data_IF_436072698120
#
_entry.id   IF_436072698120
#
_cell.length_a   1.000
_cell.length_b   1.000
_cell.length_c   1.000
_cell.angle_alpha   90.00
_cell.angle_beta   90.00
_cell.angle_gamma   90.00
#
_symmetry.space_group_name_H-M   'P 1'
#
loop_
_entity.id
_entity.type
_entity.pdbx_description
1 polymer ?
#
# COMPACT_ATOMS: atom_id res chain seq x y z
N UNK A 1 -22.83 -20.30 -8.81
CA UNK A 1 -22.00 -20.54 -10.22
C UNK A 1 -20.58 -20.13 -9.65
N UNK A 2 -19.84 -21.30 -8.83
CA UNK A 2 -18.51 -20.80 -8.42
C UNK A 2 -17.63 -19.88 -9.55
N UNK A 3 -17.09 -18.91 -9.61
CA UNK A 3 -16.54 -17.94 -10.44
C UNK A 3 -14.87 -18.76 -10.46
N UNK A 4 -14.90 -19.13 -11.33
CA UNK A 4 -13.16 -19.80 -11.60
C UNK A 4 -12.38 -18.89 -12.01
N UNK A 5 -11.01 -18.82 -11.80
CA UNK A 5 -10.04 -18.31 -12.43
C UNK A 5 -9.82 -17.53 -14.20
N UNK A 6 -10.43 -18.99 -14.45
CA UNK A 6 -10.13 -18.87 -16.06
C UNK A 6 -11.44 -17.96 -16.51
N UNK A 7 -12.78 -18.45 -15.37
CA UNK A 7 -14.16 -17.48 -16.36
C UNK A 7 -13.81 -15.47 -15.62
N UNK A 8 -12.99 -15.71 -14.68
CA UNK A 8 -13.02 -14.35 -14.67
C UNK A 8 -11.53 -13.26 -15.46
N UNK A 9 -10.81 -14.38 -15.91
CA UNK A 9 -9.99 -14.23 -17.23
C UNK A 9 -10.76 -13.64 -18.35
N UNK A 10 -11.87 -14.38 -18.63
CA UNK A 10 -12.21 -14.18 -19.97
C UNK A 10 -13.37 -12.94 -19.62
N UNK A 11 -13.79 -12.90 -18.67
CA UNK A 11 -14.95 -12.07 -18.32
C UNK A 11 -13.90 -10.35 -18.12
N UNK A 12 -12.65 -10.49 -17.84
CA UNK A 12 -11.55 -9.34 -17.70
C UNK A 12 -11.30 -9.20 -18.97
N UNK A 13 -10.80 -9.79 -19.93
CA UNK A 13 -10.42 -9.69 -21.29
C UNK A 13 -11.89 -8.79 -22.15
N UNK A 14 -13.16 -9.73 -22.00
CA UNK A 14 -14.25 -8.81 -22.44
C UNK A 14 -14.39 -7.14 -21.98
N UNK A 15 -13.80 -7.24 -20.89
CA UNK A 15 -14.57 -5.89 -20.47
C UNK A 15 -13.23 -5.14 -20.58
N UNK A 16 -12.06 -5.12 -21.13
CA UNK A 16 -10.48 -4.54 -21.57
C UNK A 16 -11.04 -4.38 -22.75
N UNK A 17 -11.68 -5.10 -24.05
CA UNK A 17 -11.90 -5.23 -25.08
C UNK A 17 -12.81 -4.18 -25.26
N UNK A 18 -14.03 -3.98 -24.41
CA UNK A 18 -15.10 -2.46 -23.95
C UNK A 18 -14.72 -1.32 -23.70
N UNK A 19 -13.36 -1.43 -23.42
CA UNK A 19 -12.94 -0.05 -22.70
C UNK A 19 -13.52 0.07 -20.86
N UNK A 20 -14.11 -1.22 -20.58
CA UNK A 20 -14.71 -1.09 -18.86
C UNK A 20 -13.71 -1.14 -18.10
N UNK A 21 -12.34 -0.72 -17.75
CA UNK A 21 -11.65 -1.01 -17.18
C UNK A 21 -11.71 -1.27 -15.62
N UNK A 22 -12.90 -0.44 -15.32
CA UNK A 22 -13.52 -0.62 -13.77
C UNK A 22 -13.59 -1.90 -13.56
N UNK A 23 -14.44 -2.67 -14.26
CA UNK A 23 -14.93 -3.70 -14.71
C UNK A 23 -13.62 -4.98 -14.62
N UNK A 24 -13.07 -4.76 -15.58
CA UNK A 24 -11.72 -5.46 -15.70
C UNK A 24 -10.55 -5.32 -14.37
N UNK A 25 -10.75 -4.28 -13.75
CA UNK A 25 -9.64 -3.97 -12.58
C UNK A 25 -10.58 -5.18 -11.13
N UNK A 26 -11.53 -5.15 -11.35
CA UNK A 26 -12.40 -5.76 -10.48
C UNK A 26 -12.22 -7.62 -10.27
N UNK A 27 -12.44 -7.76 -11.75
CA UNK A 27 -11.77 -9.09 -12.37
C UNK A 27 -10.70 -9.69 -11.77
N UNK A 28 -9.31 -8.42 -12.22
CA UNK A 28 -7.91 -9.09 -11.78
C UNK A 28 -7.82 -8.79 -10.11
N UNK A 29 -8.82 -8.07 -9.55
CA UNK A 29 -8.72 -8.37 -7.71
C UNK A 29 -8.99 -9.35 -6.98
N UNK A 30 -10.14 -9.64 -7.88
CA UNK A 30 -10.78 -11.44 -7.50
C UNK A 30 -9.51 -12.50 -7.84
N UNK A 31 -9.39 -12.19 -9.21
CA UNK A 31 -8.03 -13.20 -9.58
C UNK A 31 -6.67 -13.30 -8.58
N UNK A 32 -6.53 -11.65 -7.84
CA UNK A 32 -5.74 -11.67 -6.72
C UNK A 32 -5.42 -12.72 -5.76
N UNK A 33 -6.96 -12.18 -5.08
CA UNK A 33 -7.43 -13.33 -3.76
C UNK A 33 -7.53 -14.52 -3.83
N UNK A 34 -8.30 -15.15 -5.30
CA UNK A 34 -7.82 -16.88 -5.48
C UNK A 34 -6.56 -17.61 -5.94
N UNK A 35 -5.65 -16.94 -6.20
CA UNK A 35 -4.15 -16.84 -6.25
C UNK A 35 -3.62 -16.97 -4.92
N UNK A 36 -4.23 -16.00 -4.28
CA UNK A 36 -3.34 -16.17 -2.87
C UNK A 36 -3.92 -17.02 -2.23
N UNK A 37 -5.29 -17.94 -2.16
CA UNK A 37 -5.63 -18.96 -1.56
C UNK A 37 -6.81 -18.80 -0.83
N UNK A 38 -7.55 -17.25 -1.36
CA UNK A 38 -8.79 -17.36 -0.49
C UNK A 38 -9.89 -18.16 -1.22
N UNK A 39 -10.70 -18.89 0.06
CA UNK A 39 -11.91 -19.09 -0.93
C UNK A 39 -12.68 -18.35 -1.27
N UNK A 40 -13.16 -19.84 -2.02
CA UNK A 40 -14.30 -18.16 -3.74
C UNK A 40 -15.53 -17.87 -2.84
N UNK A 41 -15.70 -18.17 -1.66
CA UNK A 41 -17.09 -16.96 -1.01
C UNK A 41 -16.34 -16.11 -0.52
N UNK A 42 -15.28 -16.19 -0.18
CA UNK A 42 -14.48 -15.41 0.49
C UNK A 42 -13.94 -13.88 -0.23
N UNK A 43 -13.72 -14.47 -1.53
CA UNK A 43 -13.44 -13.31 -2.92
C UNK A 43 -14.59 -12.71 -2.82
N UNK A 44 -16.20 -13.18 -3.02
CA UNK A 44 -17.33 -12.57 -3.12
C UNK A 44 -17.52 -11.30 -2.36
N UNK A 45 -17.23 -11.49 -0.95
CA UNK A 45 -17.82 -11.02 0.57
C UNK A 45 -16.18 -10.25 0.46
N UNK A 46 -14.96 -10.05 -0.18
CA UNK A 46 -14.22 -9.07 0.10
C UNK A 46 -14.41 -7.62 -0.39
N UNK A 47 -14.36 -6.87 1.01
CA UNK A 47 -14.59 -5.60 0.38
C UNK A 47 -12.89 -4.73 -0.61
N UNK A 48 -12.83 -4.94 -1.46
CA UNK A 48 -11.81 -4.98 -1.96
C UNK A 48 -11.65 -3.08 -2.15
N UNK A 49 -12.76 -2.32 -1.85
CA UNK A 49 -12.55 -0.68 -2.02
C UNK A 49 -11.14 -0.26 -0.94
N UNK A 50 -10.53 0.63 -1.59
CA UNK A 50 -9.10 0.78 -1.32
C UNK A 50 -8.14 0.47 -0.95
N UNK A 51 -7.96 -1.03 -1.91
CA UNK A 51 -6.68 -1.99 -2.45
C UNK A 51 -6.33 -1.14 -3.32
N UNK A 52 -5.11 0.09 -3.36
CA UNK A 52 -4.22 0.38 -4.33
C UNK A 52 -3.21 -0.58 -4.35
N UNK A 53 -3.08 -1.23 -5.59
CA UNK A 53 -1.78 -1.90 -6.21
C UNK A 53 -0.45 -0.69 -5.99
N UNK A 54 0.25 -1.04 -5.66
CA UNK A 54 1.95 -0.85 -5.33
C UNK A 54 2.23 -0.64 -6.88
N UNK A 55 2.48 0.49 -7.39
CA UNK A 55 3.07 0.74 -8.56
C UNK A 55 4.62 0.62 -8.41
N UNK A 56 4.66 -0.17 -10.14
CA UNK A 56 6.51 -0.21 -10.38
C UNK A 56 6.92 1.62 -10.24
N UNK A 57 8.22 1.27 -9.88
CA UNK A 57 8.70 2.96 -9.84
C UNK A 57 8.06 3.50 -8.20
N UNK A 58 7.36 3.54 -7.25
CA UNK A 58 6.68 3.86 -6.01
C UNK A 58 7.37 3.15 -5.15
N UNK A 59 8.62 2.17 -5.45
CA UNK A 59 9.51 1.80 -4.52
C UNK A 59 11.04 2.49 -4.22
N UNK A 60 11.17 3.99 -3.93
CA UNK A 60 11.99 4.51 -3.96
C UNK A 60 12.35 4.31 -2.07
N UNK A 61 13.37 4.51 -2.05
CA UNK A 61 13.84 4.55 -0.78
C UNK A 61 13.03 5.33 0.31
N UNK A 62 12.33 5.34 1.65
CA UNK A 62 11.33 5.85 1.97
C UNK A 62 9.61 5.67 1.55
N UNK A 63 9.51 5.33 0.36
CA UNK A 63 7.75 5.35 0.56
C UNK A 63 7.20 4.42 1.20
N UNK A 64 7.86 3.29 2.17
CA UNK A 64 7.14 2.92 3.32
C UNK A 64 7.90 3.19 4.82
N UNK A 65 7.75 4.51 5.06
CA UNK A 65 8.36 4.47 6.56
C UNK A 65 7.42 4.46 7.16
N UNK A 66 7.22 3.53 8.27
CA UNK A 66 6.53 3.66 9.35
C UNK A 66 6.67 4.30 10.39
N UNK A 67 5.85 5.49 10.67
CA UNK A 67 6.20 6.05 11.75
C UNK A 67 5.66 5.60 13.23
N UNK A 68 6.42 5.02 13.96
CA UNK A 68 5.99 5.00 15.27
C UNK A 68 5.56 6.14 16.04
N UNK A 69 4.48 6.24 16.27
CA UNK A 69 3.97 7.16 16.81
C UNK A 69 4.33 6.72 18.58
N UNK A 70 5.24 7.57 19.59
CA UNK A 70 5.75 7.90 20.21
C UNK A 70 4.43 8.09 21.45
N UNK A 71 4.46 7.09 22.64
CA UNK A 71 3.31 7.39 23.72
C UNK A 71 3.00 8.88 24.21
N UNK A 72 2.19 9.01 24.83
CA UNK A 72 1.80 10.53 24.84
C UNK A 72 2.89 11.13 26.68
N UNK A 73 3.26 11.90 26.36
CA UNK A 73 4.10 12.92 27.41
C UNK A 73 5.53 12.31 26.83
N UNK A 74 6.04 11.26 25.85
CA UNK A 74 7.16 10.80 26.08
C UNK A 74 8.21 12.23 24.90
N UNK A 75 9.38 12.45 25.48
CA UNK A 75 10.24 13.35 25.72
C UNK A 75 11.48 12.61 25.01
N UNK A 76 11.66 12.87 23.92
CA UNK A 76 12.97 12.28 23.52
C UNK A 76 14.35 12.70 24.31
N UNK A 77 15.50 11.78 24.73
CA UNK A 77 16.73 12.35 25.61
C UNK A 77 17.34 13.61 24.64
N UNK A 78 18.26 14.68 25.45
CA UNK A 78 18.96 15.78 24.41
C UNK A 78 20.14 14.53 23.96
N UNK A 79 20.42 15.35 22.68
CA UNK A 79 21.62 15.23 22.10
C UNK A 79 22.73 14.16 22.66
N UNK A 80 23.31 14.06 22.57
CA UNK A 80 25.12 13.36 22.94
C UNK A 80 25.96 14.88 22.88
N UNK A 81 26.70 15.48 23.46
CA UNK A 81 27.25 15.75 23.61
C UNK A 81 29.23 15.59 22.23
N UNK A 82 28.43 16.47 20.88
CA UNK A 82 29.69 16.04 20.16
C UNK A 82 31.20 16.05 20.76
N UNK A 83 31.70 15.07 20.65
CA UNK A 83 32.84 15.14 21.17
C UNK A 83 33.85 15.44 19.79
N UNK A 84 33.43 16.65 19.29
CA UNK A 84 34.31 17.16 18.21
C UNK A 84 33.54 19.08 18.24
N UNK A 85 34.60 19.36 18.14
CA UNK A 85 35.18 20.78 18.17
C UNK A 85 34.25 21.65 17.07
N UNK A 86 34.09 20.77 15.97
CA UNK A 86 34.03 21.51 14.93
C UNK A 86 32.67 21.89 14.13
N UNK A 87 31.28 21.59 14.27
CA UNK A 87 30.44 21.65 13.59
C UNK A 87 29.00 22.23 14.32
N UNK A 88 28.79 22.93 14.07
CA UNK A 88 27.78 23.90 14.81
C UNK A 88 26.72 23.55 13.87
N UNK A 89 25.24 22.98 14.70
CA UNK A 89 24.03 22.08 14.10
C UNK A 89 23.39 23.17 13.45
N UNK A 90 23.05 23.15 12.75
CA UNK A 90 22.07 23.86 11.61
C UNK A 90 20.78 23.29 12.35
N UNK A 91 19.86 24.18 12.89
CA UNK A 91 18.30 24.08 12.25
C UNK A 91 17.71 23.50 13.95
N UNK A 92 17.12 24.22 15.01
CA UNK A 92 15.68 24.12 15.09
C UNK A 92 14.76 24.60 13.74
N UNK A 93 13.80 24.34 13.16
CA UNK A 93 13.08 24.96 13.10
C UNK A 93 12.01 25.93 14.08
N UNK A 94 12.23 27.56 13.65
CA UNK A 94 11.07 28.27 14.93
C UNK A 94 9.65 27.80 14.45
N UNK A 95 9.03 27.57 15.51
CA UNK A 95 7.70 27.06 14.53
C UNK A 95 6.90 28.19 14.67
N UNK A 96 6.19 28.95 13.72
CA UNK A 96 4.88 29.45 13.95
C UNK A 96 3.54 28.89 13.48
#
# INVERSE_FOLDING_TARGET
MTETIENLQRKMEEAASALDFEEAKRCRDKISLLRGGAGAEEVERADLSGLQRQRPGAMGLGTNQQRSTPPAGWKPPPRPDPMTSGRTPRGKPRGK
#
